data_IF_474295868281
#
_entry.id   IF_474295868281
#
_cell.length_a   1.000
_cell.length_b   1.000
_cell.length_c   1.000
_cell.angle_alpha   90.00
_cell.angle_beta   90.00
_cell.angle_gamma   90.00
#
_symmetry.space_group_name_H-M   'P 1'
#
loop_
_entity.id
_entity.type
_entity.pdbx_description
1 polymer ?
#
# COMPACT_ATOMS: atom_id res chain seq x y z
N UNK A 1 3.13 -35.09 43.71
CA UNK A 1 3.39 -33.56 43.67
C UNK A 1 4.13 -33.69 41.87
N UNK A 2 3.68 -33.52 40.66
CA UNK A 2 4.70 -33.42 39.22
C UNK A 2 3.84 -32.46 38.89
N UNK A 3 5.22 -31.64 38.75
CA UNK A 3 4.98 -30.40 38.12
C UNK A 3 5.30 -30.53 36.60
N UNK A 4 3.87 -30.07 36.20
CA UNK A 4 4.15 -30.06 34.57
C UNK A 4 4.32 -28.45 33.94
N UNK A 5 5.94 -28.64 33.36
CA UNK A 5 6.66 -28.00 32.98
C UNK A 5 6.26 -27.20 31.48
N UNK A 6 5.45 -26.54 31.53
CA UNK A 6 4.51 -25.78 30.45
C UNK A 6 5.96 -25.76 29.42
N UNK A 7 6.13 -25.96 28.49
CA UNK A 7 6.86 -25.54 27.38
C UNK A 7 6.59 -24.81 26.21
N UNK A 8 6.96 -23.50 26.77
CA UNK A 8 6.38 -22.16 25.53
C UNK A 8 7.09 -22.56 24.26
N UNK A 9 6.02 -22.91 23.44
CA UNK A 9 6.58 -23.33 22.01
C UNK A 9 5.87 -21.58 21.44
N UNK A 10 7.54 -20.88 21.59
CA UNK A 10 7.20 -19.87 20.37
C UNK A 10 7.19 -19.96 18.67
N UNK A 11 6.19 -19.59 17.82
CA UNK A 11 5.83 -19.82 16.70
C UNK A 11 7.08 -18.96 15.95
N UNK A 12 7.86 -19.43 15.38
CA UNK A 12 8.62 -18.81 14.38
C UNK A 12 7.86 -17.92 13.25
N UNK A 13 7.53 -16.47 13.75
CA UNK A 13 7.28 -15.52 12.34
C UNK A 13 7.99 -15.30 11.01
N UNK A 14 7.65 -16.16 10.21
CA UNK A 14 8.45 -15.62 9.37
C UNK A 14 7.82 -14.42 8.27
N UNK A 15 8.57 -13.07 8.70
CA UNK A 15 8.38 -12.04 8.17
C UNK A 15 8.90 -11.91 6.48
N UNK A 16 7.40 -12.08 5.58
CA UNK A 16 7.76 -12.07 4.70
C UNK A 16 8.26 -11.34 3.75
N UNK A 17 9.28 -11.13 2.78
CA UNK A 17 9.91 -10.11 1.82
C UNK A 17 8.91 -9.29 1.45
N UNK A 18 8.92 -7.96 1.30
CA UNK A 18 8.23 -7.84 0.36
C UNK A 18 8.91 -8.25 -1.43
N UNK A 19 7.77 -8.14 -2.05
CA UNK A 19 8.15 -8.70 -3.74
C UNK A 19 9.05 -7.54 -4.21
N UNK A 20 9.96 -7.96 -4.86
CA UNK A 20 11.16 -6.94 -5.93
C UNK A 20 10.17 -6.45 -6.65
N UNK A 21 9.37 -6.79 -7.12
CA UNK A 21 8.67 -5.94 -8.53
C UNK A 21 7.25 -5.84 -8.48
N UNK A 22 7.07 -4.61 -8.83
CA UNK A 22 5.44 -4.19 -8.85
C UNK A 22 4.48 -5.28 -9.62
N UNK A 23 3.27 -5.30 -9.58
CA UNK A 23 2.84 -6.50 -10.74
C UNK A 23 2.10 -5.67 -11.72
N UNK A 24 1.85 -6.14 -12.69
CA UNK A 24 2.09 -5.83 -14.14
C UNK A 24 0.37 -4.57 -13.79
N UNK A 25 0.20 -3.24 -14.12
CA UNK A 25 -0.48 -2.31 -13.70
C UNK A 25 -1.10 -1.75 -15.39
N UNK A 26 -2.55 -1.51 -15.22
CA UNK A 26 -3.05 -0.90 -16.56
C UNK A 26 -2.46 -0.08 -17.33
N UNK A 27 -2.49 0.45 -18.41
CA UNK A 27 -1.87 1.74 -18.73
C UNK A 27 -3.12 2.75 -18.24
N UNK A 28 -1.87 3.73 -18.33
CA UNK A 28 -2.72 4.86 -17.34
C UNK A 28 -3.06 5.28 -16.20
N UNK A 29 -2.61 3.95 -15.09
CA UNK A 29 -2.70 3.44 -14.02
C UNK A 29 -2.73 4.62 -12.93
N UNK A 30 -1.25 5.18 -13.32
CA UNK A 30 -0.89 6.25 -12.17
C UNK A 30 -0.27 7.46 -12.89
N UNK A 31 -1.06 8.45 -13.08
CA UNK A 31 -0.58 9.27 -14.15
C UNK A 31 0.20 10.86 -13.56
N UNK A 32 1.47 10.13 -14.41
CA UNK A 32 2.63 10.84 -13.65
C UNK A 32 2.95 12.47 -13.45
N UNK A 33 1.59 13.42 -14.18
CA UNK A 33 1.90 14.53 -13.68
C UNK A 33 1.19 14.35 -12.08
N UNK A 34 0.45 13.70 -11.54
CA UNK A 34 -0.24 13.97 -10.72
C UNK A 34 0.45 12.18 -9.09
N UNK A 35 0.98 11.12 -9.43
CA UNK A 35 1.75 10.34 -8.68
C UNK A 35 2.50 9.42 -9.66
N UNK A 36 3.30 8.91 -8.64
CA UNK A 36 4.30 7.82 -8.69
C UNK A 36 4.10 6.74 -8.36
N UNK A 37 4.42 5.37 -9.26
CA UNK A 37 3.93 3.61 -8.80
C UNK A 37 5.16 3.13 -8.17
N UNK A 38 4.60 2.69 -6.68
CA UNK A 38 5.72 2.32 -6.02
C UNK A 38 6.33 1.32 -6.68
N UNK A 39 7.73 0.81 -6.15
CA UNK A 39 8.26 -0.28 -7.15
C UNK A 39 8.04 -1.48 -6.76
N UNK A 40 7.47 -2.17 -5.41
CA UNK A 40 7.21 -2.94 -5.04
C UNK A 40 5.77 -3.78 -4.95
N UNK A 41 4.99 -2.33 -4.33
CA UNK A 41 3.79 -3.04 -4.13
C UNK A 41 2.79 -2.34 -5.52
N UNK A 42 3.14 -1.76 -6.28
CA UNK A 42 2.50 -1.06 -7.16
C UNK A 42 1.19 -0.26 -6.91
N UNK A 43 1.42 0.18 -5.94
CA UNK A 43 0.95 1.27 -5.59
C UNK A 43 0.75 2.68 -6.11
N UNK A 44 -0.39 3.29 -6.23
CA UNK A 44 -0.20 4.55 -7.19
C UNK A 44 -0.05 6.22 -5.97
N UNK A 45 0.70 6.36 -5.68
CA UNK A 45 1.19 7.28 -4.39
C UNK A 45 1.33 9.10 -5.06
N UNK A 46 0.25 9.84 -4.73
CA UNK A 46 0.38 10.62 -5.02
C UNK A 46 1.08 11.77 -4.70
N UNK A 47 1.30 12.80 -5.41
CA UNK A 47 2.60 13.70 -5.39
C UNK A 47 1.75 14.82 -4.12
N UNK A 48 0.34 15.39 -3.94
CA UNK A 48 -0.37 15.58 -2.94
C UNK A 48 -0.73 14.79 -2.02
N UNK A 49 0.44 14.72 -1.11
CA UNK A 49 0.13 13.93 -0.09
C UNK A 49 -0.70 14.02 1.48
N UNK A 50 -2.06 14.54 0.86
CA UNK A 50 -2.99 15.28 1.80
C UNK A 50 -4.51 14.55 1.48
N UNK A 51 -5.39 14.36 2.57
CA UNK A 51 -6.29 13.41 2.98
C UNK A 51 -7.14 13.67 1.33
N UNK A 52 -7.24 14.52 0.94
CA UNK A 52 -8.02 15.29 -0.52
C UNK A 52 -7.21 14.76 -2.04
N UNK A 53 -5.81 14.62 -1.24
CA UNK A 53 -5.00 13.97 -2.96
C UNK A 53 -4.96 12.85 -3.31
N UNK A 54 -5.95 11.78 -3.10
CA UNK A 54 -6.67 10.73 -3.85
C UNK A 54 -8.15 11.13 -3.84
N UNK A 55 -8.62 10.35 -4.69
CA UNK A 55 -10.38 10.78 -5.02
C UNK A 55 -10.91 9.53 -5.40
N UNK A 56 -11.79 8.77 -4.90
CA UNK A 56 -12.19 7.37 -5.44
C UNK A 56 -12.90 6.94 -3.99
N UNK A 57 -13.37 5.32 -4.39
CA UNK A 57 -13.97 4.65 -3.08
C UNK A 57 -13.19 3.87 -2.18
N UNK A 58 -11.99 3.22 -2.87
CA UNK A 58 -10.74 3.02 -2.08
C UNK A 58 -9.26 3.33 -1.96
N UNK A 59 -9.65 5.36 -1.85
CA UNK A 59 -8.64 5.98 -1.73
C UNK A 59 -7.92 5.25 -0.14
N UNK A 60 -6.70 5.82 0.41
CA UNK A 60 -6.15 5.36 1.68
C UNK A 60 -4.91 6.81 1.65
N UNK A 61 -5.45 6.89 3.12
CA UNK A 61 -4.97 8.25 3.51
C UNK A 61 -4.02 7.69 4.62
N UNK A 62 -2.99 7.18 5.26
CA UNK A 62 -2.20 6.98 6.55
C UNK A 62 -0.76 7.35 6.40
N UNK A 63 -0.01 7.49 7.55
CA UNK A 63 0.69 8.56 8.05
C UNK A 63 1.32 9.27 6.89
N UNK A 64 0.38 10.32 6.99
CA UNK A 64 0.74 11.70 6.00
C UNK A 64 0.54 11.01 4.99
N UNK A 65 0.54 10.10 3.85
CA UNK A 65 0.24 10.15 2.83
C UNK A 65 -0.78 9.37 1.74
N UNK A 66 -1.18 9.77 1.06
CA UNK A 66 -2.08 9.84 0.32
C UNK A 66 -1.94 8.56 -1.33
N UNK A 67 -3.01 7.40 -1.40
CA UNK A 67 -2.35 6.72 -2.12
C UNK A 67 -3.60 5.62 -2.65
N UNK A 68 -3.66 4.90 -3.83
CA UNK A 68 -4.40 3.89 -4.09
C UNK A 68 -3.92 2.60 -5.07
N UNK A 69 -4.78 1.75 -4.22
CA UNK A 69 -4.18 0.42 -5.49
C UNK A 69 -4.89 0.27 -6.52
N UNK A 70 -4.22 -0.73 -7.02
CA UNK A 70 -4.84 -1.18 -8.74
C UNK A 70 -5.36 -1.88 -8.99
N UNK A 71 -6.58 -2.33 -7.64
CA UNK A 71 -7.48 -3.03 -7.42
C UNK A 71 -8.84 -1.79 -7.70
N UNK A 72 -8.54 -0.63 -7.11
CA UNK A 72 -9.17 0.48 -7.14
C UNK A 72 -9.69 1.00 -8.79
N UNK A 73 -10.96 1.08 -9.53
CA UNK A 73 -11.16 1.46 -10.57
C UNK A 73 -11.57 3.02 -10.73
N UNK A 74 -11.74 3.20 -9.94
CA UNK A 74 -12.72 4.89 -9.79
C UNK A 74 -11.78 5.88 -9.02
N UNK A 75 -10.34 5.40 -8.73
CA UNK A 75 -9.69 6.30 -7.53
C UNK A 75 -8.58 6.98 -8.96
N UNK A 76 -8.30 8.08 -8.06
CA UNK A 76 -7.14 9.10 -9.15
C UNK A 76 -6.52 9.83 -8.25
N UNK A 77 -5.63 10.40 -8.29
CA UNK A 77 -4.69 10.93 -7.48
C UNK A 77 -5.15 12.84 -8.40
N UNK A 78 -5.17 13.92 -7.61
CA UNK A 78 -6.04 15.38 -7.59
C UNK A 78 -4.32 16.19 -7.97
N UNK A 79 -4.43 16.89 -8.80
CA UNK A 79 -3.10 17.70 -8.30
C UNK A 79 -3.03 19.11 -7.38
N UNK A 80 -2.11 19.08 -6.43
CA UNK A 80 -2.14 20.02 -5.81
C UNK A 80 -2.73 21.40 -5.90
N UNK A 81 -3.49 22.03 -5.34
CA UNK A 81 -4.24 23.49 -5.04
C UNK A 81 -3.95 24.70 -5.40
#
# INVERSE_FOLDING_TARGET
MRVLAFLIIVPAIHAGYAPQKAPKLPEGFCPSETGDVTATTGECMCHWQHKDGCVGSKCQYQMGLSWYHYTCEDCKCVKEP
#
